data_IF_737958118309
#
_entry.id   IF_737958118309
#
_cell.length_a   1.000
_cell.length_b   1.000
_cell.length_c   1.000
_cell.angle_alpha   90.00
_cell.angle_beta   90.00
_cell.angle_gamma   90.00
#
_symmetry.space_group_name_H-M   'P 1'
#
loop_
_entity.id
_entity.type
_entity.pdbx_description
1 polymer ?
#
# COMPACT_ATOMS: atom_id res chain seq x y z
N UNK A 1 16.83 18.09 10.21
CA UNK A 1 15.63 18.52 9.74
C UNK A 1 15.08 17.38 8.55
N UNK A 2 16.25 17.02 7.15
CA UNK A 2 15.82 16.36 5.80
C UNK A 2 15.52 14.68 6.21
N UNK A 3 16.17 14.36 7.17
CA UNK A 3 16.12 12.94 7.72
C UNK A 3 14.71 12.06 7.79
N UNK A 4 14.25 12.98 8.36
CA UNK A 4 12.80 12.92 9.05
C UNK A 4 11.84 13.21 8.22
N UNK A 5 11.42 13.98 7.27
CA UNK A 5 10.86 14.35 6.08
C UNK A 5 11.32 13.29 4.87
N UNK A 6 12.50 12.72 4.53
CA UNK A 6 12.38 11.59 3.69
C UNK A 6 12.02 10.23 4.17
N UNK A 7 11.64 10.07 5.68
CA UNK A 7 10.78 8.74 6.29
C UNK A 7 9.12 9.04 6.50
N UNK A 8 8.84 10.04 6.68
CA UNK A 8 7.18 10.49 6.03
C UNK A 8 6.98 10.23 4.95
N UNK A 9 7.93 10.52 4.05
CA UNK A 9 7.90 10.63 2.24
C UNK A 9 7.42 8.89 2.03
N UNK A 10 8.35 8.05 2.69
CA UNK A 10 8.11 6.71 2.45
C UNK A 10 7.21 5.91 3.30
N UNK A 11 6.84 6.46 4.71
CA UNK A 11 5.65 6.00 5.11
C UNK A 11 4.41 6.52 4.69
N UNK A 12 4.48 7.40 3.27
CA UNK A 12 2.86 7.87 2.57
C UNK A 12 3.28 6.64 1.30
N UNK A 13 4.36 6.91 0.62
CA UNK A 13 4.27 5.65 -0.14
C UNK A 13 3.67 4.35 0.49
N UNK A 14 4.23 3.80 1.12
CA UNK A 14 3.75 2.94 1.79
C UNK A 14 2.52 2.48 2.45
N UNK A 15 2.43 3.46 2.59
CA UNK A 15 0.47 4.07 2.70
C UNK A 15 -0.19 3.79 1.84
N UNK A 16 0.17 4.09 0.47
CA UNK A 16 -0.63 4.04 -0.80
C UNK A 16 -0.20 2.53 -1.65
N UNK A 17 0.31 1.46 -0.70
CA UNK A 17 0.44 -0.16 -1.09
C UNK A 17 -1.07 -0.52 -1.31
N UNK A 18 -1.99 -0.18 -0.60
CA UNK A 18 -3.26 -1.24 -0.90
C UNK A 18 -3.72 -0.48 -2.09
N UNK A 19 -3.82 0.90 -2.90
CA UNK A 19 -3.78 1.06 -4.09
C UNK A 19 -3.35 0.46 -5.28
N UNK A 20 -2.13 -0.19 -5.11
CA UNK A 20 -1.30 -0.82 -6.10
C UNK A 20 -1.63 -2.56 -5.62
N UNK A 21 -2.36 -2.98 -4.65
CA UNK A 21 -3.14 -4.03 -4.31
C UNK A 21 -4.32 -4.39 -5.23
N UNK A 22 -4.75 -3.03 -5.41
CA UNK A 22 -6.22 -3.17 -5.89
C UNK A 22 -5.65 -2.58 -7.31
N UNK A 23 -4.72 -2.45 -7.81
CA UNK A 23 -4.66 -2.21 -9.06
C UNK A 23 -4.49 -3.83 -9.78
N UNK A 24 -3.66 -4.17 -8.72
CA UNK A 24 -3.81 -6.00 -9.23
C UNK A 24 -4.63 -6.39 -9.36
N UNK A 25 -6.16 -6.60 -8.18
CA UNK A 25 -7.21 -6.82 -8.88
C UNK A 25 -7.42 -6.60 -10.00
N UNK A 26 -7.59 -5.33 -10.52
CA UNK A 26 -7.98 -5.11 -11.97
C UNK A 26 -7.38 -5.88 -13.25
N UNK A 27 -6.05 -6.44 -12.94
CA UNK A 27 -5.09 -7.00 -13.77
C UNK A 27 -5.81 -8.21 -14.01
N UNK A 28 -6.26 -8.79 -12.58
CA UNK A 28 -6.65 -10.44 -12.75
C UNK A 28 -8.25 -10.48 -12.61
N UNK A 29 -8.80 -9.39 -12.59
CA UNK A 29 -10.43 -9.63 -13.71
C UNK A 29 -10.03 -9.29 -14.65
N UNK A 30 -9.48 -8.54 -15.34
CA UNK A 30 -9.29 -8.42 -16.44
C UNK A 30 -8.91 -9.81 -17.21
N UNK A 31 -8.02 -10.49 -17.06
CA UNK A 31 -7.46 -11.66 -17.62
C UNK A 31 -8.91 -12.87 -17.11
N UNK A 32 -9.43 -12.79 -15.84
CA UNK A 32 -10.89 -13.88 -15.94
C UNK A 32 -11.60 -13.35 -17.24
N UNK A 33 -11.97 -12.01 -17.83
CA UNK A 33 -13.01 -11.68 -18.45
C UNK A 33 -12.57 -12.38 -20.01
N UNK A 34 -10.75 -12.02 -20.47
CA UNK A 34 -10.34 -12.66 -21.22
C UNK A 34 -10.74 -14.27 -21.37
N UNK A 35 -10.19 -14.91 -20.35
CA UNK A 35 -10.20 -16.49 -19.83
C UNK A 35 -12.04 -17.05 -20.49
N UNK A 36 -12.37 -16.19 -19.78
CA UNK A 36 -14.53 -16.19 -21.07
C UNK A 36 -15.13 -16.13 -22.12
N UNK A 37 -13.90 -14.83 -22.78
CA UNK A 37 -14.24 -14.85 -24.14
C UNK A 37 -13.17 -15.60 -24.82
N UNK A 38 -12.46 -16.01 -24.75
CA UNK A 38 -11.66 -17.27 -25.61
C UNK A 38 -11.93 -18.49 -25.54
N UNK A 39 -12.55 -19.15 -24.30
CA UNK A 39 -13.29 -20.09 -24.26
C UNK A 39 -14.22 -20.73 -24.87
N UNK A 40 -15.30 -20.14 -25.18
CA UNK A 40 -16.26 -19.99 -25.90
C UNK A 40 -17.79 -20.52 -24.50
N UNK A 41 -17.24 -20.81 -23.72
CA UNK A 41 -18.08 -20.99 -22.48
C UNK A 41 -17.45 -21.08 -21.03
N UNK A 42 -17.70 -20.97 -19.89
CA UNK A 42 -16.69 -20.50 -18.78
C UNK A 42 -16.93 -21.75 -18.27
N UNK A 43 -15.36 -21.79 -18.06
CA UNK A 43 -14.19 -22.93 -17.93
C UNK A 43 -14.58 -22.46 -16.32
N UNK A 44 -15.20 -22.98 -15.40
CA UNK A 44 -15.35 -22.67 -13.90
C UNK A 44 -13.53 -22.61 -13.06
N UNK A 45 -13.12 -23.81 -13.48
CA UNK A 45 -11.81 -23.64 -12.98
C UNK A 45 -10.69 -23.07 -13.06
N UNK A 46 -10.52 -22.33 -14.71
CA UNK A 46 -9.71 -21.09 -14.71
C UNK A 46 -10.12 -19.69 -14.59
N UNK A 47 -11.71 -19.51 -14.47
CA UNK A 47 -12.08 -18.72 -13.81
C UNK A 47 -11.85 -18.08 -12.38
N UNK A 48 -11.74 -19.27 -11.17
CA UNK A 48 -11.56 -19.56 -10.11
C UNK A 48 -9.84 -19.28 -9.92
N UNK A 49 -9.58 -19.38 -10.44
CA UNK A 49 -7.77 -19.41 -10.84
C UNK A 49 -7.59 -18.32 -10.98
N UNK A 50 -7.85 -17.42 -12.09
CA UNK A 50 -8.00 -15.86 -12.23
C UNK A 50 -8.15 -15.11 -11.26
N UNK A 51 -9.60 -15.72 -10.48
CA UNK A 51 -9.95 -14.44 -9.72
C UNK A 51 -8.86 -14.92 -8.21
N UNK A 52 -8.68 -16.33 -7.79
CA UNK A 52 -8.24 -16.59 -6.55
C UNK A 52 -6.80 -15.42 -6.83
N UNK A 53 -5.91 -15.24 -7.87
CA UNK A 53 -4.85 -14.38 -8.14
C UNK A 53 -5.18 -12.97 -8.14
N UNK A 54 -6.34 -12.54 -8.09
CA UNK A 54 -6.75 -11.08 -8.13
C UNK A 54 -6.48 -11.18 -6.30
N UNK A 55 -7.15 -11.96 -5.82
CA UNK A 55 -7.35 -11.92 -4.22
C UNK A 55 -5.81 -11.83 -3.45
N UNK A 56 -4.70 -12.59 -4.01
CA UNK A 56 -3.37 -12.94 -3.58
C UNK A 56 -2.36 -11.21 -3.68
N UNK A 57 -3.17 -10.58 -5.30
CA UNK A 57 -2.44 -9.49 -5.21
C UNK A 57 -2.98 -8.51 -4.07
N UNK A 58 -4.48 -8.26 -3.43
CA UNK A 58 -4.89 -7.84 -2.64
C UNK A 58 -4.43 -8.12 -0.92
N UNK A 59 -4.10 -9.29 -1.49
CA UNK A 59 -3.84 -9.59 0.55
C UNK A 59 -2.22 -9.20 0.35
N UNK A 60 -1.39 -8.91 -0.62
CA UNK A 60 0.20 -8.41 -0.35
C UNK A 60 -0.13 -7.11 -0.68
N UNK A 61 -1.22 -6.05 -1.26
CA UNK A 61 -0.81 -4.77 -1.13
C UNK A 61 -1.45 -4.33 0.47
N UNK A 62 -1.92 -5.40 1.40
CA UNK A 62 -2.72 -5.18 2.33
C UNK A 62 -1.51 -5.14 4.06
N UNK A 63 -0.31 -6.01 3.06
CA UNK A 63 0.97 -6.17 4.12
C UNK A 63 1.66 -4.86 4.10
N UNK A 64 2.06 -4.05 3.47
CA UNK A 64 2.35 -2.32 3.34
C UNK A 64 1.78 -1.33 4.05
N UNK A 65 0.04 -1.62 4.14
CA UNK A 65 -0.50 -0.50 4.77
C UNK A 65 -0.59 -0.25 5.81
N UNK A 66 0.05 -1.33 7.04
CA UNK A 66 0.14 -1.34 8.66
C UNK A 66 2.03 -0.76 8.61
N UNK A 67 2.82 -1.57 8.05
CA UNK A 67 4.19 -0.68 7.36
C UNK A 67 4.25 0.83 7.14
N UNK A 68 2.85 1.03 6.58
CA UNK A 68 2.92 2.46 5.91
C UNK A 68 2.90 3.47 7.06
N UNK A 69 1.61 2.68 7.89
CA UNK A 69 0.92 3.87 9.09
C UNK A 69 2.30 4.17 10.23
N UNK A 70 2.46 2.93 11.18
CA UNK A 70 3.78 2.83 11.78
C UNK A 70 4.63 3.96 11.17
N UNK A 71 5.23 3.80 10.60
CA UNK A 71 6.57 4.74 9.75
C UNK A 71 6.06 6.10 10.03
N UNK A 72 4.90 6.78 9.47
CA UNK A 72 3.93 8.10 9.18
C UNK A 72 4.04 8.36 10.75
N UNK A 73 3.36 7.43 11.81
CA UNK A 73 3.17 7.59 13.02
C UNK A 73 4.45 8.38 13.94
N UNK A 74 5.65 7.33 13.75
CA UNK A 74 6.45 7.24 14.36
C UNK A 74 7.42 8.92 14.20
N UNK A 75 7.42 8.59 12.71
CA UNK A 75 8.15 10.76 12.16
C UNK A 75 7.26 11.43 12.55
N UNK A 76 6.02 11.49 12.84
CA UNK A 76 5.37 12.45 13.13
C UNK A 76 5.63 12.54 14.64
N UNK A 77 5.86 11.71 15.52
CA UNK A 77 5.83 12.01 17.19
C UNK A 77 7.69 12.85 17.08
N UNK A 78 8.50 12.12 16.35
CA UNK A 78 9.37 12.32 16.38
C UNK A 78 9.97 14.06 15.97
N UNK A 79 9.27 14.48 14.60
CA UNK A 79 9.48 15.05 14.36
C UNK A 79 8.76 16.36 15.45
N UNK A 80 7.78 16.20 15.94
CA UNK A 80 6.87 17.54 17.07
C UNK A 80 7.85 17.44 18.26
N UNK A 81 8.24 16.16 18.70
CA UNK A 81 9.58 16.40 19.92
C UNK A 81 10.48 17.10 19.46
N UNK A 82 11.00 16.82 18.17
CA UNK A 82 12.49 17.97 17.70
C UNK A 82 11.78 19.90 17.70
N UNK A 83 10.76 19.79 17.16
CA UNK A 83 10.28 21.30 17.25
C UNK A 83 10.35 22.19 18.62
N UNK A 84 9.49 20.94 19.97
CA UNK A 84 10.15 21.63 21.15
C UNK A 84 10.90 21.65 21.84
N UNK A 85 11.57 20.81 21.14
CA UNK A 85 13.34 21.33 21.75
C UNK A 85 14.26 22.20 21.36
N UNK A 86 14.09 23.06 20.35
CA UNK A 86 14.43 24.09 19.85
C UNK A 86 13.66 25.28 20.23
N UNK A 87 12.45 25.10 20.64
CA UNK A 87 11.83 26.57 21.23
C UNK A 87 12.22 26.25 22.93
N UNK A 88 12.27 25.83 23.09
CA UNK A 88 13.32 25.70 24.67
C UNK A 88 14.45 26.30 24.73
N UNK A 89 15.33 26.05 23.58
CA UNK A 89 16.58 26.30 24.02
C UNK A 89 16.63 27.65 23.92
N UNK A 90 16.16 28.59 22.45
CA UNK A 90 15.88 29.94 22.10
C UNK A 90 15.47 30.96 23.25
N UNK A 91 15.13 30.13 24.35
CA UNK A 91 14.05 30.76 25.60
C UNK A 91 15.39 30.57 26.89
N UNK A 92 16.36 30.54 26.62
CA UNK A 92 17.58 30.45 27.54
C UNK A 92 18.88 31.10 27.06
#
# INVERSE_FOLDING_TARGET
MKKWITVLIVGIILALGPLWGLAGTVFGMIMAFNTMGLSGGSDPGALAADISHALYTTAAGFVALPIGVALVIVASIKVAKGKQQAETVEAT
#
